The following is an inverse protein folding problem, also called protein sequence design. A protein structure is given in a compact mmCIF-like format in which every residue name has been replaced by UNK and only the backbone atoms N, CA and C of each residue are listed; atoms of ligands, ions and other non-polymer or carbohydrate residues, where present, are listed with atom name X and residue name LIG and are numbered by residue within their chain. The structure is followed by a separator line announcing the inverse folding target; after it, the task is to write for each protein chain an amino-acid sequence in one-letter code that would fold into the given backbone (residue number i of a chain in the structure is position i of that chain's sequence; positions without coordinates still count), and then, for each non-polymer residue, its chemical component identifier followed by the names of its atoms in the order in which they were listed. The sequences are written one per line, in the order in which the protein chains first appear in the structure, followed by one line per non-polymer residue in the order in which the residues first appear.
data_IF_984005066368
#
_entry.id   IF_984005066368
#
_cell.length_a   1.000
_cell.length_b   1.000
_cell.length_c   1.000
_cell.angle_alpha   90.00
_cell.angle_beta   90.00
_cell.angle_gamma   90.00
#
_symmetry.space_group_name_H-M   'P 1'
#
loop_
_entity.id
_entity.type
_entity.pdbx_description
1 polymer ?
#
# COMPACT_ATOMS: atom_id res chain seq x y z
N UNK A 1 26.26 3.09 -11.28
CA UNK A 1 24.75 3.64 -10.96
C UNK A 1 24.05 2.53 -10.79
N UNK A 2 23.34 2.10 -10.16
CA UNK A 2 22.43 0.93 -10.08
C UNK A 2 21.71 1.28 -11.11
N UNK A 3 21.39 0.36 -11.51
CA UNK A 3 20.24 0.26 -12.82
C UNK A 3 18.85 -0.66 -11.98
N UNK A 4 18.01 0.81 -12.22
CA UNK A 4 16.67 0.71 -11.58
C UNK A 4 15.90 -0.63 -11.88
N UNK A 5 16.37 -1.60 -10.81
CA UNK A 5 15.70 -3.34 -11.19
C UNK A 5 13.87 -2.48 -11.65
N UNK A 6 13.20 -3.04 -12.62
CA UNK A 6 11.77 -2.87 -12.18
C UNK A 6 11.27 -3.63 -11.49
N UNK A 7 12.07 -5.06 -11.61
CA UNK A 7 11.18 -5.91 -10.40
C UNK A 7 10.93 -5.30 -9.14
N UNK A 8 12.32 -4.81 -7.99
CA UNK A 8 12.38 -4.14 -7.24
C UNK A 8 11.26 -3.21 -6.97
N UNK A 9 11.01 -2.91 -7.64
CA UNK A 9 10.06 -1.54 -7.84
C UNK A 9 8.34 -2.28 -7.88
N UNK A 10 8.05 -2.88 -8.44
CA UNK A 10 6.89 -3.91 -8.19
C UNK A 10 6.77 -4.36 -7.17
N UNK A 11 7.98 -4.95 -6.32
CA UNK A 11 7.82 -5.49 -5.03
C UNK A 11 7.43 -4.76 -4.03
N UNK A 12 8.14 -3.60 -3.76
CA UNK A 12 7.92 -2.51 -2.93
C UNK A 12 6.47 -1.50 -3.11
N UNK A 13 6.26 -1.17 -4.22
CA UNK A 13 5.56 -0.20 -4.59
C UNK A 13 4.16 -0.85 -5.17
N UNK A 14 4.03 -1.65 -6.03
CA UNK A 14 2.77 -1.85 -6.61
C UNK A 14 2.04 -2.47 -5.68
N UNK A 15 0.71 -1.97 -5.49
CA UNK A 15 -0.45 -2.34 -5.35
C UNK A 15 0.29 -1.99 -3.33
N UNK A 16 0.44 -1.45 -3.08
CA UNK A 16 1.13 -1.71 -1.33
C UNK A 16 0.52 0.03 -0.75
N UNK A 17 0.01 -0.05 0.65
CA UNK A 17 -0.87 0.98 1.11
C UNK A 17 -0.39 0.88 2.56
N UNK A 18 -0.25 2.63 3.09
CA UNK A 18 -0.41 2.23 4.16
C UNK A 18 -0.94 2.58 5.00
N UNK A 19 -1.82 2.22 6.51
CA UNK A 19 -2.86 2.67 7.30
C UNK A 19 -2.59 4.27 7.48
N UNK A 20 -3.10 5.14 7.70
CA UNK A 20 -3.22 6.51 7.89
C UNK A 20 -3.17 5.97 10.05
N UNK A 21 -3.90 5.27 10.66
CA UNK A 21 -3.45 5.16 12.03
C UNK A 21 -2.85 4.29 12.41
N UNK A 22 -2.73 3.39 11.95
CA UNK A 22 -1.66 2.02 12.56
C UNK A 22 -0.65 1.73 12.06
N UNK A 23 -0.50 2.46 10.55
CA UNK A 23 0.88 2.54 9.67
C UNK A 23 1.01 0.98 9.26
N UNK A 24 0.65 0.24 9.24
CA UNK A 24 0.71 -0.79 8.50
C UNK A 24 0.35 -1.51 7.59
N UNK A 25 1.74 -1.98 6.54
CA UNK A 25 1.12 -2.13 5.33
C UNK A 25 0.49 -3.14 4.55
N UNK A 26 -0.63 -3.07 3.77
CA UNK A 26 -0.98 -3.83 2.89
C UNK A 26 -1.29 -3.65 1.59
N UNK A 27 -0.80 -4.75 1.04
CA UNK A 27 -1.09 -5.02 -0.43
C UNK A 27 -2.50 -5.36 -0.41
N UNK A 28 -3.29 -4.69 -1.59
CA UNK A 28 -4.34 -4.69 -2.24
C UNK A 28 -4.94 -3.76 -3.29
N UNK A 29 -5.72 -4.53 -3.53
CA UNK A 29 -6.05 -3.38 -5.47
C UNK A 29 -6.36 -2.35 -5.23
N UNK A 30 -6.25 -1.74 -5.51
CA UNK A 30 -6.92 0.23 -5.52
C UNK A 30 -8.16 0.47 -5.18
N UNK A 31 -8.79 -0.38 -5.99
CA UNK A 31 -10.29 -0.44 -6.19
C UNK A 31 -11.04 -0.67 -4.62
N UNK A 32 -10.56 -1.96 -4.25
CA UNK A 32 -10.73 -2.58 -3.21
C UNK A 32 -10.55 -1.53 -1.84
N UNK A 33 -9.61 -0.47 -2.19
CA UNK A 33 -9.25 0.30 -0.63
C UNK A 33 -10.13 1.71 -1.10
N UNK A 34 -10.54 2.26 -1.99
CA UNK A 34 -11.54 2.96 -2.72
C UNK A 34 -12.93 2.96 -2.32
N UNK A 35 -13.32 1.49 -2.59
CA UNK A 35 -14.64 0.78 -2.19
C UNK A 35 -14.43 0.35 -0.99
N UNK A 36 -13.84 1.05 0.41
CA UNK A 36 -13.15 0.36 1.41
C UNK A 36 -13.83 -0.94 1.92
N UNK A 37 -13.77 -1.69 1.02
CA UNK A 37 -13.54 -3.30 1.37
C UNK A 37 -12.58 -3.75 1.76
N UNK A 38 -11.51 -3.61 2.08
CA UNK A 38 -10.05 -4.10 2.71
C UNK A 38 -10.21 -2.94 4.34
N UNK A 39 -9.93 -3.74 5.33
CA UNK A 39 -9.63 -3.53 6.37
C UNK A 39 -8.22 -3.42 7.25
N UNK A 40 -7.56 -2.33 7.91
CA UNK A 40 -6.43 -2.55 8.53
C UNK A 40 -6.53 -3.45 9.59
N UNK A 41 -5.65 -4.78 9.94
CA UNK A 41 -5.52 -5.79 10.60
C UNK A 41 -5.24 -5.54 11.86
N UNK A 42 -4.65 -3.97 11.76
CA UNK A 42 -4.88 -3.71 13.42
C UNK A 42 -5.83 -2.76 13.93
N UNK A 43 -5.73 -1.94 13.11
CA UNK A 43 -6.94 -0.25 13.80
C UNK A 43 -8.48 -0.65 13.58
N UNK A 44 -8.53 -1.99 12.60
CA UNK A 44 -10.03 -2.22 11.88
C UNK A 44 -10.67 -0.70 10.79
N UNK A 45 -9.78 -0.02 10.47
CA UNK A 45 -10.05 1.54 10.20
C UNK A 45 -9.91 1.18 8.39
N UNK A 46 -10.56 2.32 7.75
CA UNK A 46 -10.41 2.05 6.32
C UNK A 46 -9.93 3.06 5.90
N UNK A 47 -9.06 4.15 6.40
CA UNK A 47 -8.18 5.11 5.83
C UNK A 47 -6.53 4.20 5.78
N UNK A 48 -6.50 4.58 4.62
CA UNK A 48 -4.95 3.95 3.68
C UNK A 48 -4.70 4.92 2.88
N UNK A 49 -3.16 5.35 2.51
CA UNK A 49 -2.32 6.11 1.92
C UNK A 49 -1.25 5.53 0.97
N UNK A 50 -1.26 5.86 -0.16
CA UNK A 50 -0.54 4.85 -1.62
C UNK A 50 1.04 5.06 -0.90
N UNK A 51 1.26 3.93 -0.81
CA UNK A 51 3.17 4.66 -1.03
C UNK A 51 3.50 5.36 -2.79
N UNK A 52 4.07 6.37 -2.59
CA UNK A 52 4.72 6.98 -3.36
C UNK A 52 6.17 7.07 -3.55
N UNK A 53 7.03 6.78 -4.50
CA UNK A 53 8.28 6.63 -4.70
C UNK A 53 8.73 8.42 -4.68
N UNK A 54 9.70 8.88 -4.25
CA UNK A 54 10.27 10.27 -4.53
C UNK A 54 11.52 9.69 -5.51
#
# INVERSE_FOLDING_TARGET
MATKIPEAQNRMFKNAFVCKDCNTKVKASPLKIINKKVKCRKCKGFAFRPIKKK
#
